data_IF_762002165903
#
_entry.id   IF_762002165903
#
_cell.length_a   1.000
_cell.length_b   1.000
_cell.length_c   1.000
_cell.angle_alpha   90.00
_cell.angle_beta   90.00
_cell.angle_gamma   90.00
#
_symmetry.space_group_name_H-M   'P 1'
#
loop_
_entity.id
_entity.type
_entity.pdbx_description
1 polymer ?
#
# COMPACT_ATOMS: atom_id res chain seq x y z
N UNK A 1 11.16 -28.32 1.46
CA UNK A 1 11.49 -27.18 0.27
C UNK A 1 10.32 -26.72 -0.19
N UNK A 2 8.42 -27.40 -0.49
CA UNK A 2 8.23 -26.96 -0.52
C UNK A 2 7.75 -25.80 0.53
N UNK A 3 7.77 -25.84 1.26
CA UNK A 3 7.45 -24.83 2.42
C UNK A 3 7.82 -23.43 2.38
N UNK A 4 9.14 -23.35 2.14
CA UNK A 4 9.51 -21.98 2.04
C UNK A 4 9.37 -21.29 1.01
N UNK A 5 8.70 -21.59 -0.38
CA UNK A 5 8.08 -21.11 -1.26
C UNK A 5 6.48 -20.57 -0.69
N UNK A 6 6.15 -21.27 0.13
CA UNK A 6 4.83 -20.48 0.92
C UNK A 6 4.95 -19.53 1.48
N UNK A 7 6.63 -19.41 2.43
CA UNK A 7 6.38 -18.15 2.62
C UNK A 7 6.74 -16.89 1.81
N UNK A 8 7.70 -17.19 0.81
CA UNK A 8 7.57 -16.25 -0.03
C UNK A 8 6.40 -15.74 -0.28
N UNK A 9 5.48 -16.27 -0.59
CA UNK A 9 4.35 -15.58 -1.23
C UNK A 9 3.83 -15.00 0.34
N UNK A 10 3.73 -14.52 1.05
CA UNK A 10 3.05 -14.33 2.34
C UNK A 10 4.41 -12.80 3.24
N UNK A 11 5.76 -12.95 1.91
CA UNK A 11 6.49 -12.02 2.65
C UNK A 11 6.09 -10.63 2.26
N UNK A 12 6.19 -9.74 3.52
CA UNK A 12 5.70 -8.39 3.61
C UNK A 12 6.50 -7.71 2.41
N UNK A 13 6.24 -6.55 2.16
CA UNK A 13 6.69 -5.71 1.32
C UNK A 13 7.50 -4.92 2.04
N UNK A 14 8.83 -4.90 1.73
CA UNK A 14 9.94 -4.14 3.14
C UNK A 14 9.51 -2.70 2.87
N UNK A 15 8.54 -2.01 3.00
CA UNK A 15 8.65 -0.59 2.69
C UNK A 15 8.01 0.37 4.02
N UNK A 16 9.38 0.99 4.59
CA UNK A 16 8.65 2.04 5.48
C UNK A 16 8.30 3.54 5.01
N UNK A 17 8.07 4.64 5.71
CA UNK A 17 7.40 5.28 5.33
C UNK A 17 7.64 6.43 4.22
N UNK A 18 9.24 6.66 4.72
CA UNK A 18 9.83 7.27 3.85
C UNK A 18 10.12 6.96 2.52
N UNK A 19 10.53 5.42 2.67
CA UNK A 19 10.68 4.77 0.99
C UNK A 19 9.42 4.79 0.38
N UNK A 20 8.19 4.62 0.53
CA UNK A 20 7.35 4.74 0.44
C UNK A 20 6.84 5.96 -0.26
N UNK A 21 7.31 7.10 0.34
CA UNK A 21 7.27 8.78 0.02
C UNK A 21 7.71 8.70 -1.39
N UNK A 22 9.11 8.20 -1.54
CA UNK A 22 9.81 8.55 -2.50
C UNK A 22 9.37 7.72 -3.57
N UNK A 23 8.97 6.71 -3.26
CA UNK A 23 8.66 5.74 -4.82
C UNK A 23 7.85 5.87 -5.21
N UNK A 24 6.65 6.66 -4.57
CA UNK A 24 4.95 6.20 -4.84
C UNK A 24 4.44 8.18 -5.24
N UNK A 25 5.96 8.88 -4.90
CA UNK A 25 5.55 10.05 -4.17
C UNK A 25 4.17 10.63 -3.04
N UNK A 26 4.12 9.94 -2.67
CA UNK A 26 2.87 10.30 -1.71
C UNK A 26 3.30 10.82 -0.31
N UNK A 27 2.29 11.33 0.09
CA UNK A 27 2.14 12.17 1.63
C UNK A 27 2.79 11.28 2.88
N UNK A 28 3.55 11.76 3.69
CA UNK A 28 3.85 10.87 4.91
C UNK A 28 2.28 10.21 5.51
N UNK A 29 1.11 10.80 5.50
CA UNK A 29 0.10 10.24 5.79
C UNK A 29 -0.37 9.08 5.41
N UNK A 30 -0.39 9.28 3.64
CA UNK A 30 -0.92 8.46 2.47
C UNK A 30 0.06 7.31 2.29
N UNK A 31 1.06 7.08 2.73
CA UNK A 31 2.09 6.12 2.95
C UNK A 31 2.04 5.46 3.94
N UNK A 32 1.79 5.94 5.24
CA UNK A 32 0.90 4.95 6.44
C UNK A 32 0.00 4.30 5.94
N UNK A 33 -1.36 4.75 4.64
CA UNK A 33 -2.11 4.04 4.85
C UNK A 33 -1.61 3.58 3.77
N UNK A 34 -0.90 3.36 2.80
CA UNK A 34 -0.55 2.31 1.91
C UNK A 34 0.39 0.66 3.07
N UNK A 35 0.81 1.53 3.85
CA UNK A 35 1.67 0.55 4.81
C UNK A 35 0.76 -0.40 5.09
N UNK A 36 -0.75 0.14 6.13
CA UNK A 36 -0.78 -0.69 6.40
C UNK A 36 -1.86 -1.47 5.34
N UNK A 37 -2.36 -0.75 3.97
CA UNK A 37 -2.80 -1.82 3.19
C UNK A 37 -1.80 -3.01 2.77
N UNK A 38 -0.37 -2.93 2.26
CA UNK A 38 0.65 -3.78 2.41
C UNK A 38 0.60 -4.84 3.40
N UNK A 39 0.29 -4.50 4.75
CA UNK A 39 0.63 -5.50 5.81
C UNK A 39 -0.33 -6.20 6.00
N UNK A 40 -1.61 -5.96 5.28
CA UNK A 40 -3.02 -6.92 5.41
C UNK A 40 -3.04 -7.71 3.91
N UNK A 41 -3.70 -9.28 4.31
CA UNK A 41 -4.16 -9.81 3.33
C UNK A 41 -5.53 -9.47 3.04
N UNK A 42 -6.05 -8.79 3.13
CA UNK A 42 -7.58 -8.27 2.96
C UNK A 42 -8.22 -7.18 3.47
N UNK A 43 -9.49 -6.68 3.63
CA UNK A 43 -9.62 -5.63 3.62
C UNK A 43 -9.18 -4.93 4.87
N UNK A 44 -9.00 -3.57 4.81
CA UNK A 44 -8.46 -3.03 5.81
C UNK A 44 -9.88 -1.94 7.02
N UNK A 45 -9.98 -1.95 7.58
CA UNK A 45 -11.07 -1.20 7.89
C UNK A 45 -10.78 -0.06 8.53
N UNK A 46 -11.76 1.10 8.51
CA UNK A 46 -11.20 2.34 9.16
C UNK A 46 -10.77 2.50 10.46
N UNK A 47 -11.01 1.45 11.57
CA UNK A 47 -9.95 1.47 12.44
C UNK A 47 -8.40 1.29 13.05
N UNK A 48 -8.53 0.34 11.47
CA UNK A 48 -7.29 -0.75 11.05
C UNK A 48 -6.03 0.87 10.65
N UNK A 49 -6.57 1.98 10.24
CA UNK A 49 -5.97 2.65 9.28
C UNK A 49 -5.33 3.95 10.72
N UNK A 50 -4.36 4.29 10.17
CA UNK A 50 -3.85 5.59 10.70
C UNK A 50 -4.97 6.14 11.56
N UNK A 51 -4.76 7.12 13.09
CA UNK A 51 -5.53 8.15 13.21
C UNK A 51 -5.32 9.53 12.83
N UNK A 52 -6.39 9.93 11.97
CA UNK A 52 -5.97 11.20 11.29
C UNK A 52 -7.23 12.19 11.77
N UNK A 53 -7.14 13.32 10.95
CA UNK A 53 -7.63 14.60 11.71
C UNK A 53 -8.99 14.75 10.58
N UNK A 54 -8.56 14.29 9.11
CA UNK A 54 -9.66 14.19 7.98
C UNK A 54 -10.04 12.78 8.09
N UNK A 55 -11.12 12.79 7.08
CA UNK A 55 -11.95 11.60 6.40
C UNK A 55 -10.91 10.74 5.96
N UNK A 56 -10.88 9.65 6.46
CA UNK A 56 -10.38 8.92 5.55
C UNK A 56 -10.87 8.91 4.26
N UNK A 57 -11.79 9.25 4.00
CA UNK A 57 -12.21 8.81 2.55
C UNK A 57 -11.13 9.85 1.62
N UNK A 58 -11.39 11.37 2.42
CA UNK A 58 -10.39 12.31 2.04
C UNK A 58 -8.90 11.67 1.46
N UNK A 59 -8.23 11.04 2.17
CA UNK A 59 -6.84 10.61 2.18
C UNK A 59 -6.77 9.42 1.04
N UNK A 60 -7.94 8.60 1.16
CA UNK A 60 -8.18 7.63 -0.04
C UNK A 60 -8.12 8.35 -1.67
N UNK A 61 -8.76 9.37 -1.35
CA UNK A 61 -9.34 9.60 -2.68
C UNK A 61 -8.03 10.67 -3.43
N UNK A 62 -7.45 11.44 -2.36
CA UNK A 62 -6.21 12.19 -2.91
C UNK A 62 -5.01 10.83 -3.28
N UNK A 63 -4.77 9.67 -2.38
CA UNK A 63 -4.41 8.40 -2.34
C UNK A 63 -4.22 7.88 -3.90
N UNK A 64 -5.87 8.00 -4.22
CA UNK A 64 -6.10 7.18 -5.21
C UNK A 64 -5.46 8.03 -6.77
N UNK A 65 -5.54 9.43 -6.38
CA UNK A 65 -5.16 10.51 -7.59
C UNK A 65 -3.51 10.84 -7.70
N UNK A 66 -2.75 9.82 -6.87
CA UNK A 66 -1.81 9.46 -7.42
C UNK A 66 -1.08 8.36 -7.35
N UNK A 67 -1.72 7.43 -7.09
CA UNK A 67 -1.38 6.38 -7.41
C UNK A 67 -2.07 5.54 -8.75
N UNK A 68 -3.18 5.55 -9.35
CA UNK A 68 -4.04 5.10 -10.48
C UNK A 68 -3.13 5.78 -11.71
N UNK A 69 -2.31 6.87 -12.07
CA UNK A 69 -1.15 6.90 -12.72
C UNK A 69 0.03 5.78 -13.37
N UNK A 70 -0.07 5.07 -11.71
CA UNK A 70 0.98 4.03 -11.61
C UNK A 70 0.18 3.15 -11.87
N UNK A 71 -0.95 2.54 -12.14
CA UNK A 71 -1.35 1.43 -12.15
C UNK A 71 -1.59 0.44 -10.80
N UNK A 72 -2.06 1.57 -9.83
CA UNK A 72 -2.20 1.06 -8.50
C UNK A 72 -3.12 1.21 -7.76
N UNK A 73 -4.41 0.52 -7.58
CA UNK A 73 -5.87 0.76 -7.33
C UNK A 73 -6.05 0.28 -5.91
N UNK A 74 -6.43 1.77 -5.46
CA UNK A 74 -6.71 1.12 -4.10
C UNK A 74 -8.49 0.58 -4.20
N UNK A 75 -8.84 -0.22 -3.61
CA UNK A 75 -10.30 -0.76 -3.83
C UNK A 75 -11.29 -0.38 -2.53
N UNK A 76 -12.43 -0.75 -2.23
CA UNK A 76 -12.80 -0.63 -1.14
C UNK A 76 -14.43 -1.78 -1.29
N UNK A 77 -14.90 -1.87 -0.09
CA UNK A 77 -16.03 -3.00 -0.58
C UNK A 77 -17.17 -2.66 -0.46
N UNK A 78 -17.10 -0.83 -0.13
CA UNK A 78 -18.73 -0.48 -0.16
C UNK A 78 -19.39 -0.01 1.42
N UNK A 79 -18.37 -0.87 2.38
CA UNK A 79 -18.66 -1.06 3.91
C UNK A 79 -17.62 -0.21 4.42
N UNK A 80 -16.98 0.84 4.15
CA UNK A 80 -15.57 1.62 4.66
C UNK A 80 -14.46 0.50 4.76
N UNK A 81 -14.21 -0.55 4.43
CA UNK A 81 -12.89 -0.95 4.35
C UNK A 81 -12.24 -1.19 2.71
N UNK A 82 -10.87 -1.00 2.69
CA UNK A 82 -10.23 -0.75 1.56
C UNK A 82 -8.68 -1.72 1.66
N UNK A 83 -8.37 -2.20 0.66
CA UNK A 83 -7.48 -2.51 0.16
C UNK A 83 -6.90 -2.65 -1.12
N UNK A 84 -5.64 -3.17 -1.62
CA UNK A 84 -4.90 -2.99 -2.87
C UNK A 84 -4.48 -4.67 -3.02
N UNK A 85 -5.14 -4.53 -4.55
CA UNK A 85 -5.03 -6.22 -4.87
C UNK A 85 -3.49 -6.37 -5.17
N UNK A 86 -3.34 -7.46 -5.01
CA UNK A 86 -2.17 -8.61 -5.12
C UNK A 86 -1.76 -7.82 -6.51
N UNK A 87 -1.83 -7.73 -7.64
CA UNK A 87 -1.24 -7.53 -8.82
C UNK A 87 -0.57 -5.77 -8.73
N UNK A 88 -1.36 -5.43 -7.96
CA UNK A 88 -0.91 -3.76 -7.96
C UNK A 88 0.34 -4.00 -6.56
N UNK A 89 -0.24 -4.77 -5.47
CA UNK A 89 1.30 -4.78 -4.33
C UNK A 89 2.73 -5.09 -5.37
N UNK A 90 2.72 -6.20 -6.45
CA UNK A 90 3.09 -6.47 -7.39
C UNK A 90 3.94 -4.89 -7.60
N UNK A 91 3.15 -4.30 -8.52
CA UNK A 91 3.59 -3.04 -8.68
C UNK A 91 3.87 -2.16 -7.94
N UNK A 92 3.74 -2.10 -6.59
CA UNK A 92 4.26 -1.12 -5.27
C UNK A 92 5.48 -2.04 -5.49
N UNK A 93 5.66 -3.17 -5.36
CA UNK A 93 7.22 -3.73 -5.18
C UNK A 93 8.16 -3.50 -6.25
N UNK A 94 8.10 -3.46 -7.79
CA UNK A 94 8.44 -2.89 -8.31
C UNK A 94 9.23 -1.61 -8.37
N UNK A 95 7.92 -1.16 -8.17
CA UNK A 95 8.62 0.55 -8.22
C UNK A 95 9.37 1.16 -7.31
N UNK A 96 9.26 0.43 -5.83
CA UNK A 96 10.12 0.47 -4.87
C UNK A 96 11.54 0.27 -5.57
N UNK A 97 11.75 -1.29 -6.11
CA UNK A 97 13.31 -1.60 -6.32
C UNK A 97 13.71 -1.04 -7.22
N UNK A 98 13.01 -0.17 -8.04
CA UNK A 98 13.29 0.53 -9.57
C UNK A 98 13.59 2.05 -8.50
N UNK A 99 13.60 2.51 -7.70
CA UNK A 99 13.58 3.41 -7.05
C UNK A 99 14.74 3.66 -6.01
N UNK A 100 15.46 2.41 -5.16
CA UNK A 100 16.08 2.57 -4.49
C UNK A 100 17.57 2.35 -4.66
N UNK A 101 18.34 2.65 -4.77
CA UNK A 101 19.65 2.72 -5.26
C UNK A 101 19.97 1.02 -5.10
N UNK A 102 20.58 0.50 -6.28
CA UNK A 102 21.20 -1.00 -5.77
C UNK A 102 22.51 -0.66 -5.56
N UNK A 103 22.71 -0.96 -4.54
CA UNK A 103 24.13 -1.12 -3.84
C UNK A 103 25.26 -1.48 -3.97
#
# INVERSE_FOLDING_TARGET
MVEFMTVEKHNPIPADEKTLMYALGVSPMEARFVQSMLNTTGWVGEEELPEIKYSVRQIIYTLRKKLEPKKIWVINDGNGRYSIPPSCKEIIRRTIEAALPTG
#
